data_IF_173511817529
#
_entry.id   IF_173511817529
#
_cell.length_a   1.000
_cell.length_b   1.000
_cell.length_c   1.000
_cell.angle_alpha   90.00
_cell.angle_beta   90.00
_cell.angle_gamma   90.00
#
_symmetry.space_group_name_H-M   'P 1'
#
loop_
_entity.id
_entity.type
_entity.pdbx_description
1 polymer ?
#
# COMPACT_ATOMS: atom_id res chain seq x y z
N UNK A 1 -4.63 13.69 -10.23
CA UNK A 1 -3.29 13.64 -9.25
C UNK A 1 -2.51 12.19 -9.95
N UNK A 2 -2.45 12.13 -10.65
CA UNK A 2 -1.18 11.15 -11.07
C UNK A 2 -1.75 9.37 -11.31
N UNK A 3 -2.54 9.10 -10.77
CA UNK A 3 -3.54 8.21 -10.07
C UNK A 3 -3.27 6.86 -11.58
N UNK A 4 -3.53 7.81 -13.06
CA UNK A 4 -3.21 7.25 -14.24
C UNK A 4 -1.92 6.96 -14.62
N UNK A 5 -1.13 7.20 -14.20
CA UNK A 5 0.70 7.20 -14.21
C UNK A 5 1.01 6.31 -13.04
N UNK A 6 0.21 6.29 -12.51
CA UNK A 6 0.56 4.97 -11.05
C UNK A 6 0.50 3.92 -11.57
N UNK A 7 -1.27 3.89 -11.79
CA UNK A 7 -1.85 2.76 -12.26
C UNK A 7 -1.01 1.80 -13.79
N UNK A 8 -0.52 2.66 -14.35
CA UNK A 8 0.91 1.75 -15.58
C UNK A 8 1.76 1.12 -14.76
N UNK A 9 2.08 1.87 -13.41
CA UNK A 9 3.30 1.25 -12.82
C UNK A 9 3.04 0.27 -12.18
N UNK A 10 2.30 -0.65 -11.59
CA UNK A 10 1.97 -1.48 -11.04
C UNK A 10 1.23 -2.64 -11.56
N UNK A 11 1.00 -3.86 -11.38
CA UNK A 11 0.59 -5.07 -11.94
C UNK A 11 0.05 -5.96 -10.12
N UNK A 12 0.72 -5.35 -9.07
CA UNK A 12 0.12 -6.61 -7.98
C UNK A 12 -0.57 -5.50 -6.72
N UNK A 13 -1.51 -5.91 -6.00
CA UNK A 13 -2.04 -5.20 -4.98
C UNK A 13 -1.77 -5.91 -3.68
N UNK A 14 -1.40 -5.38 -2.53
CA UNK A 14 -1.01 -5.96 -1.29
C UNK A 14 -1.79 -5.34 -0.18
N UNK A 15 -2.97 -6.10 0.19
CA UNK A 15 -4.15 -5.78 1.17
C UNK A 15 -4.46 -6.24 2.34
N UNK A 16 -4.82 -5.20 3.70
CA UNK A 16 -4.75 -5.98 4.82
C UNK A 16 -6.34 -6.25 4.48
N UNK A 17 -7.28 -7.31 5.92
CA UNK A 17 -8.37 -7.84 5.95
C UNK A 17 -9.36 -6.96 5.74
N UNK A 18 -9.14 -5.80 6.85
CA UNK A 18 -10.05 -4.61 7.22
C UNK A 18 -9.94 -4.01 5.95
N UNK A 19 -9.44 -3.32 5.16
CA UNK A 19 -9.56 -2.80 3.51
C UNK A 19 -9.97 -3.33 2.71
N UNK A 20 -9.48 -4.76 2.40
CA UNK A 20 -10.16 -5.88 1.51
C UNK A 20 -11.70 -6.11 1.97
N UNK A 21 -12.26 -6.44 3.31
CA UNK A 21 -13.69 -6.10 3.21
C UNK A 21 -14.69 -4.90 2.47
N UNK A 22 -13.97 -3.41 3.20
CA UNK A 22 -14.35 -2.25 2.87
C UNK A 22 -14.53 -2.18 1.28
N UNK A 23 -13.38 -2.41 0.27
CA UNK A 23 -12.91 -2.57 -0.93
C UNK A 23 -14.10 -3.49 -2.13
N UNK A 24 -14.72 -4.38 -1.13
CA UNK A 24 -15.73 -5.28 -1.30
C UNK A 24 -16.69 -4.33 -1.71
N UNK A 25 -17.00 -3.67 -0.26
CA UNK A 25 -18.28 -2.66 -0.25
C UNK A 25 -18.37 -1.45 -1.14
N UNK A 26 -17.33 -1.33 -1.93
CA UNK A 26 -17.15 0.12 -2.89
C UNK A 26 -18.18 -0.20 -4.39
N UNK A 27 -18.55 0.73 -4.41
CA UNK A 27 -19.15 0.83 -6.00
C UNK A 27 -18.70 0.12 -7.19
N UNK A 28 -19.26 -0.61 -7.90
CA UNK A 28 -18.98 -1.74 -9.19
C UNK A 28 -18.05 -0.07 -10.66
N UNK A 29 -18.73 0.52 -10.34
CA UNK A 29 -18.43 1.68 -11.13
C UNK A 29 -16.87 2.38 -10.53
N UNK A 30 -17.11 2.21 -9.59
CA UNK A 30 -15.82 2.86 -8.56
C UNK A 30 -14.76 1.67 -8.78
N UNK A 31 -14.84 0.49 -8.92
CA UNK A 31 -13.65 -0.61 -9.14
C UNK A 31 -13.27 -0.87 -10.66
N UNK A 32 -14.58 -0.37 -11.63
CA UNK A 32 -13.95 -0.64 -12.35
C UNK A 32 -13.22 0.19 -13.27
N UNK A 33 -12.87 1.48 -12.61
CA UNK A 33 -11.43 2.14 -12.87
C UNK A 33 -10.10 1.99 -12.89
N UNK A 34 -10.12 0.93 -11.81
CA UNK A 34 -8.46 0.27 -11.35
C UNK A 34 -8.27 -0.70 -12.48
N UNK A 35 -7.31 -0.63 -12.93
CA UNK A 35 -6.12 -1.75 -13.65
C UNK A 35 -6.50 -3.45 -12.98
N UNK A 36 -6.78 -4.55 -13.56
CA UNK A 36 -6.51 -5.38 -13.06
C UNK A 36 -4.95 -5.96 -12.50
N UNK A 37 -5.25 -6.06 -11.27
CA UNK A 37 -4.10 -6.41 -10.64
C UNK A 37 -4.44 -7.75 -9.95
N UNK A 38 -2.93 -8.39 -9.46
CA UNK A 38 -2.78 -9.60 -8.79
C UNK A 38 -2.87 -9.39 -7.38
N UNK A 39 -3.90 -10.02 -6.71
CA UNK A 39 -4.31 -8.81 -5.36
C UNK A 39 -3.75 -10.09 -4.46
N UNK A 40 -3.10 -10.07 -3.14
CA UNK A 40 -2.87 -10.72 -2.21
C UNK A 40 -3.40 -10.04 -0.67
N UNK A 41 -4.23 -10.77 -0.45
CA UNK A 41 -4.83 -10.36 0.81
C UNK A 41 -4.24 -10.37 2.10
N UNK A 42 -3.88 -10.12 3.40
CA UNK A 42 -3.20 -10.61 4.15
C UNK A 42 -4.44 -10.96 5.30
N UNK A 43 -4.40 -11.92 6.08
CA UNK A 43 -5.18 -12.34 7.18
C UNK A 43 -5.14 -13.54 7.69
N UNK A 44 -5.09 -13.65 8.88
CA UNK A 44 -5.14 -14.70 9.81
C UNK A 44 -6.14 -15.73 10.23
N UNK A 45 -7.07 -14.64 9.93
CA UNK A 45 -8.43 -15.14 9.97
C UNK A 45 -9.90 -15.58 8.81
N UNK A 46 -9.31 -14.72 8.10
CA UNK A 46 -10.24 -15.39 6.92
C UNK A 46 -9.81 -16.62 6.07
N UNK A 47 -10.75 -17.54 6.06
CA UNK A 47 -10.31 -18.82 5.32
C UNK A 47 -10.66 -18.95 3.95
N UNK A 48 -11.38 -17.44 3.06
CA UNK A 48 -11.18 -17.33 2.35
C UNK A 48 -11.32 -16.41 1.31
N UNK A 49 -10.71 -15.73 -0.04
CA UNK A 49 -11.20 -14.74 -0.54
C UNK A 49 -11.40 -14.77 -2.07
N UNK A 50 -12.41 -13.86 -2.39
CA UNK A 50 -13.14 -13.79 -3.95
C UNK A 50 -12.09 -14.33 -4.67
N UNK A 51 -12.71 -15.44 -6.13
CA UNK A 51 -12.33 -15.99 -6.84
C UNK A 51 -10.78 -14.57 -7.11
N UNK A 52 -9.61 -15.53 -7.90
CA UNK A 52 -8.83 -14.77 -8.09
C UNK A 52 -7.76 -14.00 -7.57
N UNK A 53 -8.65 -13.92 -6.26
CA UNK A 53 -7.51 -13.56 -5.17
C UNK A 53 -6.28 -14.23 -4.35
N UNK A 54 -5.38 -14.46 -3.79
CA UNK A 54 -4.15 -15.05 -3.05
C UNK A 54 -4.27 -14.75 -1.25
N UNK A 55 -5.26 -15.80 -0.87
CA UNK A 55 -4.82 -15.61 0.49
C UNK A 55 -3.11 -15.54 1.23
N UNK A 56 -2.94 -14.59 1.94
CA UNK A 56 -1.57 -14.88 2.86
C UNK A 56 -1.89 -14.58 4.47
N UNK A 57 -1.42 -16.27 4.75
CA UNK A 57 -1.49 -16.24 6.66
C UNK A 57 -0.05 -16.49 7.00
N UNK A 58 0.13 -16.61 7.88
CA UNK A 58 1.55 -16.96 8.56
C UNK A 58 2.33 -15.96 8.29
N UNK A 59 3.66 -16.89 8.16
CA UNK A 59 5.18 -15.73 7.77
C UNK A 59 4.65 -14.72 6.78
N UNK A 60 4.44 -13.63 7.11
CA UNK A 60 4.20 -12.61 5.58
C UNK A 60 5.61 -12.45 5.36
N UNK A 61 6.99 -11.73 6.36
CA UNK A 61 8.00 -11.75 5.40
C UNK A 61 8.72 -12.32 4.60
N UNK A 62 8.73 -13.75 5.06
CA UNK A 62 9.30 -15.03 3.59
C UNK A 62 8.41 -14.65 2.43
N UNK A 63 7.08 -14.90 2.89
CA UNK A 63 6.33 -14.91 1.66
C UNK A 63 6.55 -13.54 0.77
N UNK A 64 6.25 -12.11 1.44
CA UNK A 64 6.65 -11.32 0.65
C UNK A 64 8.14 -10.73 -0.08
N UNK A 65 8.97 -11.57 0.39
CA UNK A 65 10.55 -11.48 -0.44
C UNK A 65 10.45 -12.36 -1.73
N UNK A 66 9.72 -13.57 -0.95
CA UNK A 66 9.45 -14.49 -2.74
C UNK A 66 8.78 -14.00 -3.94
N UNK A 67 7.39 -13.32 -3.18
CA UNK A 67 6.71 -12.58 -3.76
C UNK A 67 7.46 -10.89 -4.87
N UNK A 68 8.44 -10.57 -3.97
CA UNK A 68 8.83 -9.68 -4.65
C UNK A 68 9.98 -9.76 -5.44
N UNK A 69 10.92 -11.17 -5.68
CA UNK A 69 11.92 -11.50 -6.29
C UNK A 69 11.04 -11.86 -7.96
N UNK A 70 9.80 -11.82 -7.79
CA UNK A 70 9.19 -12.28 -9.10
C UNK A 70 9.17 -11.19 -10.39
N UNK A 71 9.24 -11.44 -11.45
CA UNK A 71 9.36 -10.53 -12.57
C UNK A 71 7.71 -9.75 -12.76
N UNK A 72 8.28 -8.48 -12.72
CA UNK A 72 7.11 -7.72 -13.04
C UNK A 72 6.83 -6.21 -12.85
N UNK A 73 5.95 -5.70 -12.76
CA UNK A 73 5.89 -4.43 -12.37
C UNK A 73 5.99 -4.38 -10.76
N UNK A 74 5.73 -3.12 -10.01
CA UNK A 74 5.84 -2.50 -8.97
C UNK A 74 4.51 -3.28 -7.99
N UNK A 75 4.27 -3.19 -6.76
CA UNK A 75 3.72 -3.92 -5.89
C UNK A 75 2.72 -2.82 -5.36
N UNK A 76 1.38 -2.09 -4.86
CA UNK A 76 1.24 -1.74 -4.71
C UNK A 76 0.41 -1.66 -3.12
N UNK A 77 1.36 -1.21 -2.10
CA UNK A 77 0.43 -1.27 -0.90
C UNK A 77 -0.19 -0.61 -0.37
N UNK A 78 -1.81 -0.81 -0.71
CA UNK A 78 -2.90 -0.79 -0.51
C UNK A 78 -2.88 0.04 0.83
N UNK A 79 -2.80 -1.16 1.84
CA UNK A 79 -3.11 -0.52 3.80
C UNK A 79 -3.74 -1.95 4.07
N UNK A 80 -4.22 -1.86 5.18
CA UNK A 80 -4.15 -0.79 6.23
C UNK A 80 -3.27 -0.74 6.81
N UNK A 81 -3.52 -0.01 8.07
CA UNK A 81 -2.05 0.25 9.01
C UNK A 81 -1.14 -0.49 9.31
N UNK A 82 -2.10 -1.19 9.79
CA UNK A 82 -2.02 -2.99 10.69
C UNK A 82 -0.51 -3.12 9.47
N UNK A 83 -0.66 -3.67 8.52
CA UNK A 83 -0.31 -3.87 7.34
C UNK A 83 1.24 -3.34 6.95
N UNK A 84 0.67 -2.50 6.56
CA UNK A 84 1.78 -0.82 6.50
C UNK A 84 3.27 -1.11 7.85
N UNK A 85 2.66 -1.31 8.76
CA UNK A 85 3.54 -1.12 9.96
C UNK A 85 4.36 -2.50 10.05
N UNK A 86 3.78 -3.37 9.77
CA UNK A 86 4.59 -4.79 9.99
C UNK A 86 5.04 -4.65 8.46
N UNK A 87 5.09 -4.81 7.38
CA UNK A 87 5.82 -4.38 6.09
C UNK A 87 7.18 -3.44 6.44
N UNK A 88 6.94 -2.48 7.29
CA UNK A 88 7.66 -0.92 7.37
C UNK A 88 9.23 -1.84 8.33
N UNK A 89 8.69 -2.28 9.66
CA UNK A 89 9.00 -3.14 10.26
C UNK A 89 10.02 -4.18 9.75
N UNK A 90 9.97 -4.31 9.03
CA UNK A 90 10.63 -5.61 8.18
C UNK A 90 11.14 -5.16 7.09
N UNK A 91 11.25 -4.05 7.00
CA UNK A 91 12.46 -3.22 5.81
C UNK A 91 12.04 -3.69 4.35
N UNK A 92 10.42 -3.91 3.91
CA UNK A 92 10.07 -4.68 2.90
C UNK A 92 9.60 -3.57 1.92
N UNK A 93 9.13 -2.36 2.53
CA UNK A 93 8.84 -1.18 1.74
C UNK A 93 9.79 -0.39 1.32
N UNK A 94 9.78 -0.23 -0.06
CA UNK A 94 10.75 0.75 -0.98
C UNK A 94 10.39 1.89 -0.68
N UNK A 95 9.25 2.44 -0.91
CA UNK A 95 9.06 3.93 -1.44
C UNK A 95 7.53 4.34 -0.46
N UNK A 96 7.34 4.98 -0.56
CA UNK A 96 6.36 5.58 0.00
C UNK A 96 6.14 7.19 -0.66
N UNK A 97 4.54 6.91 -0.68
CA UNK A 97 4.23 7.99 -1.93
C UNK A 97 2.69 9.07 -0.90
N UNK A 98 2.86 10.05 -0.93
CA UNK A 98 1.92 10.61 0.32
C UNK A 98 1.19 11.67 -0.64
N UNK A 99 -0.04 12.44 -0.49
CA UNK A 99 -0.89 12.59 -1.00
C UNK A 99 -1.35 13.64 0.18
N UNK A 100 -0.69 14.93 0.51
CA UNK A 100 -1.26 15.89 1.40
C UNK A 100 -2.12 16.75 0.88
N UNK A 101 -3.16 17.08 1.45
CA UNK A 101 -4.15 16.97 1.36
C UNK A 101 -4.57 18.84 2.01
N UNK A 102 -5.52 19.78 1.10
CA UNK A 102 -4.95 21.33 1.90
C UNK A 102 -6.02 21.35 3.07
N UNK A 103 -6.09 20.51 4.00
CA UNK A 103 -7.26 20.74 4.75
C UNK A 103 -6.49 19.98 6.39
N UNK A 104 -7.22 20.68 7.30
CA UNK A 104 -7.32 20.07 8.82
C UNK A 104 -7.86 19.55 9.41
N UNK A 105 -7.92 18.30 9.12
CA UNK A 105 -9.06 17.19 10.00
C UNK A 105 -9.39 17.47 11.16
N UNK A 106 -8.60 17.71 12.46
CA UNK A 106 -8.77 17.90 13.72
C UNK A 106 -8.38 16.36 13.93
N UNK A 107 -9.44 15.56 13.69
CA UNK A 107 -9.33 14.37 13.96
C UNK A 107 -9.11 13.22 13.25
N UNK A 108 -8.60 11.93 13.65
CA UNK A 108 -8.55 10.84 12.27
C UNK A 108 -7.77 9.41 12.94
N UNK A 109 -7.65 9.06 12.06
CA UNK A 109 -6.42 7.48 12.16
C UNK A 109 -5.44 7.82 11.85
N UNK A 110 -4.38 7.40 12.67
CA UNK A 110 -2.94 7.79 11.90
C UNK A 110 -2.45 6.77 10.60
N UNK A 111 -2.12 7.23 9.71
CA UNK A 111 -1.32 6.35 8.66
C UNK A 111 -0.22 5.46 8.87
N UNK A 112 0.41 6.23 10.01
CA UNK A 112 1.61 5.18 10.57
C UNK A 112 1.31 4.90 12.35
N UNK A 113 1.49 4.22 12.52
CA UNK A 113 1.68 3.36 13.87
C UNK A 113 2.06 2.43 14.43
N UNK A 114 2.20 2.08 15.71
CA UNK A 114 2.47 0.77 15.94
C UNK A 114 4.78 0.59 15.34
N UNK A 115 5.06 1.66 15.37
CA UNK A 115 6.48 1.83 14.85
C UNK A 115 7.13 1.56 16.33
N UNK A 116 8.12 1.20 16.56
CA UNK A 116 8.99 1.14 17.98
C UNK A 116 9.65 2.13 17.53
N UNK A 117 10.24 2.53 16.18
CA UNK A 117 11.73 3.95 16.22
C UNK A 117 11.17 4.26 14.88
N UNK A 118 11.99 5.69 14.52
CA UNK A 118 12.13 7.00 14.10
C UNK A 118 12.78 5.69 12.63
N UNK A 119 11.52 6.08 11.53
CA UNK A 119 12.15 5.21 10.12
C UNK A 119 12.42 6.80 9.19
N UNK A 120 13.94 7.22 8.85
CA UNK A 120 14.09 8.37 8.40
C UNK A 120 14.01 8.07 6.51
N UNK A 121 13.41 9.01 6.16
CA UNK A 121 13.23 9.18 4.16
C UNK A 121 13.66 9.94 3.76
N UNK A 122 13.96 9.47 2.57
CA UNK A 122 14.94 10.85 1.58
C UNK A 122 14.01 10.86 0.58
N UNK A 123 13.67 12.11 0.23
CA UNK A 123 13.09 12.66 -0.82
C UNK A 123 13.15 12.55 -1.81
N UNK A 124 12.18 11.91 -2.62
CA UNK A 124 12.55 11.79 -4.18
C UNK A 124 11.89 12.74 -4.22
N UNK A 125 10.68 12.93 -4.47
CA UNK A 125 10.04 13.97 -5.84
C UNK A 125 8.86 14.74 -4.77
N UNK A 126 8.34 15.92 -4.93
CA UNK A 126 7.28 16.88 -4.79
C UNK A 126 6.78 17.33 -5.76
N UNK A 127 5.54 17.08 -6.04
CA UNK A 127 4.49 17.74 -7.34
C UNK A 127 3.31 18.38 -6.31
N UNK A 128 3.41 19.61 -6.98
CA UNK A 128 2.06 20.52 -6.09
C UNK A 128 0.94 20.52 -7.14
N UNK A 129 -0.33 21.19 -7.20
CA UNK A 129 -0.97 20.90 -7.68
C UNK A 129 -2.23 22.08 -7.56
N UNK A 130 -3.08 22.80 -8.32
CA UNK A 130 -3.23 24.46 -8.31
C UNK A 130 -5.04 23.63 -7.05
N UNK A 131 -5.16 22.72 -7.00
CA UNK A 131 -6.00 22.60 -5.68
C UNK A 131 -5.31 22.48 -4.48
N UNK A 132 -4.28 22.42 -4.29
CA UNK A 132 -3.29 23.00 -2.64
C UNK A 132 -3.04 21.68 -2.38
N UNK A 133 -3.48 20.42 -3.12
CA UNK A 133 -2.53 18.93 -2.83
C UNK A 133 -1.43 18.66 -3.36
N UNK A 134 -0.69 18.50 -2.29
CA UNK A 134 0.84 18.17 -2.76
C UNK A 134 1.21 16.59 -2.62
N UNK A 135 1.69 16.28 -3.40
CA UNK A 135 1.97 14.57 -3.45
C UNK A 135 3.96 15.02 -3.32
N UNK A 136 3.98 13.44 -2.62
CA UNK A 136 4.91 13.64 -1.79
C UNK A 136 5.63 12.11 -2.01
N UNK A 137 6.73 11.61 -2.68
CA UNK A 137 7.38 10.45 -2.87
C UNK A 137 8.53 10.34 -2.18
N UNK A 138 9.08 9.72 -1.07
CA UNK A 138 10.31 9.20 -0.52
C UNK A 138 10.79 7.57 -1.22
N UNK A 139 12.25 7.83 -0.61
CA UNK A 139 12.18 6.10 -0.88
C UNK A 139 12.58 5.91 0.79
N UNK A 140 12.49 4.76 1.22
CA UNK A 140 12.71 4.38 2.59
C UNK A 140 14.06 3.48 2.38
N UNK A 141 14.97 3.91 3.36
CA UNK A 141 16.30 2.96 2.99
C UNK A 141 15.78 1.95 3.77
N UNK A 142 16.41 0.88 2.75
CA UNK A 142 16.05 -0.71 3.46
C UNK A 142 17.41 -1.65 3.27
N UNK A 143 17.68 -1.81 4.77
CA UNK A 143 18.77 -2.57 5.51
C UNK A 143 18.82 -3.84 4.92
N UNK A 144 17.93 -4.59 4.08
CA UNK A 144 17.57 -6.01 3.25
C UNK A 144 18.15 -5.82 1.94
N UNK A 145 18.91 -5.16 1.67
CA UNK A 145 19.93 -4.99 -0.03
C UNK A 145 20.38 -6.35 0.13
#
# INVERSE_FOLDING_TARGET
YGMSDFFKQIDSLFIGRKSYELVQTMDAAEMATWPKLKEYVFSNTLKEVKPGAILINGDIGSTVKEIKKEKGKDIWLFGGASLTAALLKLGLVDEIRLAVHPLVLGNGKPLFSNLESRLPLTLKKTQTYSSGLVMLTYTVPNNNA
#
